data_IF_004371522016
#
_entry.id   IF_004371522016
#
_cell.length_a   1.000
_cell.length_b   1.000
_cell.length_c   1.000
_cell.angle_alpha   90.00
_cell.angle_beta   90.00
_cell.angle_gamma   90.00
#
_symmetry.space_group_name_H-M   'P 1'
#
loop_
_entity.id
_entity.type
_entity.pdbx_description
1 polymer ?
#
# COMPACT_ATOMS: atom_id res chain seq x y z
N UNK A 1 0.80 -2.66 3.56
CA UNK A 1 0.09 -2.08 4.20
C UNK A 1 -1.44 -2.21 4.56
N UNK A 2 -1.90 -1.79 3.38
CA UNK A 2 -3.71 -1.77 3.15
C UNK A 2 -3.35 -2.27 1.12
N UNK A 3 -2.70 -2.25 0.62
CA UNK A 3 -2.94 -3.00 -0.66
C UNK A 3 -3.53 -4.30 -0.99
N UNK A 4 -3.92 -5.25 -0.28
CA UNK A 4 -4.42 -6.36 -0.56
C UNK A 4 -5.02 -7.15 0.66
N UNK A 5 -5.87 -8.11 0.22
CA UNK A 5 -6.62 -8.95 1.78
C UNK A 5 -5.89 -9.72 2.58
N UNK A 6 -5.03 -9.57 2.44
CA UNK A 6 -3.85 -9.94 3.46
C UNK A 6 -3.61 -9.08 4.04
N UNK A 7 -3.72 -7.87 4.16
CA UNK A 7 -2.28 -6.53 4.32
C UNK A 7 -2.88 -6.19 6.05
N UNK A 8 -2.14 -5.36 6.58
CA UNK A 8 -1.94 -5.01 8.26
C UNK A 8 -3.32 -4.38 7.93
N UNK A 9 -3.90 -3.28 7.37
CA UNK A 9 -4.72 -2.50 7.77
C UNK A 9 -6.29 -3.31 7.70
N UNK A 10 -6.16 -4.32 6.57
CA UNK A 10 -7.36 -5.29 5.74
C UNK A 10 -7.66 -6.37 7.01
N UNK A 11 -6.73 -7.03 7.88
CA UNK A 11 -6.57 -8.09 8.11
C UNK A 11 -7.17 -7.05 10.10
N UNK A 12 -6.69 -6.51 10.32
CA UNK A 12 -6.51 -5.94 11.61
C UNK A 12 -7.26 -4.68 12.11
N UNK A 13 -7.93 -3.68 10.99
CA UNK A 13 -9.28 -3.12 11.24
C UNK A 13 -10.58 -3.15 10.60
N UNK A 14 -10.01 -4.03 9.85
CA UNK A 14 -11.86 -4.69 9.00
C UNK A 14 -12.18 -5.86 9.61
N UNK A 15 -11.60 -7.33 9.26
CA UNK A 15 -11.71 -8.18 9.62
C UNK A 15 -11.87 -8.23 11.32
N UNK A 16 -10.71 -8.25 11.99
CA UNK A 16 -10.52 -8.26 13.43
C UNK A 16 -11.39 -7.44 14.30
N UNK A 17 -11.19 -6.33 14.06
CA UNK A 17 -11.65 -5.17 14.82
C UNK A 17 -13.39 -4.66 14.44
N UNK A 18 -13.97 -5.26 13.18
CA UNK A 18 -15.03 -4.85 12.86
C UNK A 18 -15.24 -2.96 12.19
N UNK A 19 -14.04 -2.71 12.51
CA UNK A 19 -14.50 -0.94 11.89
C UNK A 19 -14.39 0.04 11.17
N UNK A 20 -14.41 -1.06 9.89
CA UNK A 20 -14.26 -0.36 8.73
C UNK A 20 -15.30 -1.35 7.44
N UNK A 21 -16.15 -0.89 6.74
CA UNK A 21 -15.95 -1.25 5.95
C UNK A 21 -15.74 -1.69 4.65
N UNK A 22 -14.63 -0.82 4.23
CA UNK A 22 -13.67 -1.14 3.45
C UNK A 22 -12.61 -0.21 3.85
N UNK A 23 -11.46 -0.72 3.82
CA UNK A 23 -10.04 -0.13 3.99
C UNK A 23 -9.06 -0.45 3.12
N UNK A 24 -8.30 0.70 2.63
CA UNK A 24 -7.48 0.60 1.57
C UNK A 24 -6.06 1.55 1.58
N UNK A 25 -4.79 1.16 1.36
CA UNK A 25 -3.98 1.90 1.27
C UNK A 25 -3.08 2.22 -0.13
N UNK A 26 -2.52 2.93 -0.60
CA UNK A 26 -2.41 3.15 -1.90
C UNK A 26 -1.12 4.57 -1.81
N UNK A 27 0.02 4.63 -2.88
CA UNK A 27 1.17 5.61 -2.94
C UNK A 27 0.47 6.44 -4.23
N UNK A 28 0.69 7.28 -4.37
CA UNK A 28 0.69 8.45 -5.12
C UNK A 28 2.51 8.75 -5.33
N UNK A 29 2.92 8.52 -6.59
CA UNK A 29 4.09 8.47 -7.03
C UNK A 29 4.97 9.63 -7.39
N UNK A 30 3.55 10.65 -8.01
CA UNK A 30 4.21 12.08 -8.56
C UNK A 30 4.05 12.95 -7.01
N UNK A 31 3.06 12.63 -6.48
CA UNK A 31 2.94 13.75 -5.05
C UNK A 31 4.03 13.10 -3.90
N UNK A 32 4.11 11.65 -3.88
CA UNK A 32 5.27 11.02 -3.14
C UNK A 32 4.14 10.38 -1.69
N UNK A 33 2.93 10.56 -1.82
CA UNK A 33 1.83 10.62 -0.85
C UNK A 33 1.41 8.96 -0.65
N UNK A 34 1.47 8.76 0.87
CA UNK A 34 0.82 7.41 0.72
C UNK A 34 -0.39 8.10 1.03
N UNK A 35 -1.77 7.40 0.88
CA UNK A 35 -3.42 8.08 1.16
C UNK A 35 -4.04 6.42 2.16
N UNK A 36 -4.15 6.78 2.97
CA UNK A 36 -4.99 5.43 3.06
C UNK A 36 -6.35 6.04 3.27
N UNK A 37 -7.15 5.00 3.05
CA UNK A 37 -8.82 5.31 2.54
C UNK A 37 -9.63 4.25 3.94
N UNK A 38 -10.45 4.68 4.07
CA UNK A 38 -11.69 3.76 5.30
C UNK A 38 -12.57 4.33 5.53
N UNK A 39 -13.97 3.61 4.84
CA UNK A 39 -15.61 3.70 5.54
C UNK A 39 -15.21 2.81 6.63
N UNK A 40 -15.85 4.05 7.54
CA UNK A 40 -16.40 3.79 9.03
C UNK A 40 -17.74 4.06 9.30
N UNK A 41 -18.35 3.86 10.70
CA UNK A 41 -19.14 4.63 11.13
C UNK A 41 -18.39 6.12 12.24
N UNK A 42 -19.05 6.56 12.57
CA UNK A 42 -18.94 7.89 12.85
C UNK A 42 -17.92 7.85 14.17
N UNK A 43 -18.92 6.78 15.23
CA UNK A 43 -18.38 6.45 16.34
C UNK A 43 -17.36 5.65 16.56
N UNK A 44 -16.91 5.27 15.16
CA UNK A 44 -15.60 4.41 15.15
C UNK A 44 -14.27 4.96 15.13
N UNK A 45 -14.53 6.88 14.52
CA UNK A 45 -13.28 7.19 14.24
C UNK A 45 -12.05 6.95 14.59
N UNK A 46 -12.04 7.59 16.00
CA UNK A 46 -10.78 7.51 17.10
C UNK A 46 -10.56 6.37 17.43
N UNK A 47 -11.14 5.32 16.99
CA UNK A 47 -10.46 3.79 17.77
C UNK A 47 -10.13 3.46 16.17
N UNK A 48 -10.25 3.91 15.01
CA UNK A 48 -9.54 3.45 13.55
C UNK A 48 -8.52 4.17 13.38
N UNK A 49 -8.42 5.62 13.67
CA UNK A 49 -7.61 6.57 13.54
C UNK A 49 -6.32 5.78 14.04
N UNK A 50 -6.86 5.60 15.59
CA UNK A 50 -5.00 4.93 16.69
C UNK A 50 -4.98 3.25 16.39
N UNK A 51 -5.74 2.90 15.62
CA UNK A 51 -5.37 1.39 14.82
C UNK A 51 -4.79 1.44 14.12
N UNK A 52 -4.64 2.09 12.65
CA UNK A 52 -4.04 2.70 11.07
C UNK A 52 -2.72 3.12 11.95
N UNK A 53 -2.11 3.53 13.13
CA UNK A 53 -1.03 4.48 13.62
C UNK A 53 -0.46 3.49 14.40
N UNK A 54 -1.46 2.38 14.77
CA UNK A 54 -0.70 1.16 15.57
C UNK A 54 0.04 0.60 14.25
N UNK A 55 -0.51 0.14 13.22
CA UNK A 55 -0.20 -0.71 12.07
C UNK A 55 1.08 -0.33 11.01
N UNK A 56 1.17 1.13 11.18
CA UNK A 56 2.28 1.89 10.85
C UNK A 56 3.51 1.68 11.96
N UNK A 57 2.96 2.14 13.02
CA UNK A 57 3.83 1.67 13.93
C UNK A 57 5.05 0.45 14.28
N UNK A 58 3.93 -0.90 13.99
CA UNK A 58 4.16 -2.38 13.47
C UNK A 58 5.13 -2.55 12.58
N UNK A 59 4.76 -1.84 11.05
CA UNK A 59 5.69 -1.93 10.26
C UNK A 59 7.25 -1.48 10.19
N UNK A 60 7.06 -0.52 11.18
CA UNK A 60 8.29 0.28 11.76
C UNK A 60 9.29 -0.32 11.98
N UNK A 61 8.27 -1.33 13.06
CA UNK A 61 9.26 -1.70 14.45
C UNK A 61 9.84 -3.53 13.57
N UNK A 62 9.30 -3.47 12.18
CA UNK A 62 9.32 -4.71 11.23
C UNK A 62 8.48 -5.98 12.01
N UNK A 63 7.17 -5.68 12.34
CA UNK A 63 6.25 -6.55 13.09
C UNK A 63 5.38 -7.56 11.86
N UNK A 64 5.95 -7.95 11.35
CA UNK A 64 5.32 -8.74 10.16
C UNK A 64 6.30 -9.81 10.40
N UNK A 65 5.44 -11.09 9.56
CA UNK A 65 5.97 -11.74 8.86
C UNK A 65 6.29 -12.16 7.31
N UNK A 66 8.08 -12.94 7.72
CA UNK A 66 8.18 -13.23 6.28
C UNK A 66 7.08 -13.87 5.12
N UNK A 67 5.82 -14.66 5.79
CA UNK A 67 5.14 -14.77 5.45
C UNK A 67 4.32 -14.12 4.63
N UNK A 68 3.89 -12.91 5.30
CA UNK A 68 3.51 -11.91 4.61
C UNK A 68 4.05 -11.14 3.74
N UNK A 69 5.52 -10.86 3.89
CA UNK A 69 5.99 -10.19 3.16
C UNK A 69 6.22 -10.85 1.56
N UNK A 70 6.75 -12.65 1.46
CA UNK A 70 6.54 -12.96 0.70
C UNK A 70 5.11 -13.56 -0.33
N UNK A 71 4.10 -13.07 0.20
CA UNK A 71 2.81 -13.40 -0.07
C UNK A 71 2.04 -12.20 -0.85
N UNK A 72 2.44 -10.90 -0.47
CA UNK A 72 2.76 -9.39 -0.78
C UNK A 72 3.18 -9.36 -2.08
N UNK A 73 4.70 -9.87 -2.20
CA UNK A 73 5.63 -9.86 -3.22
C UNK A 73 4.78 -10.97 -4.38
N UNK A 74 4.24 -12.09 -4.04
CA UNK A 74 3.61 -13.05 -4.85
C UNK A 74 2.46 -12.10 -5.52
N UNK A 75 1.74 -11.62 -5.43
CA UNK A 75 0.58 -10.98 -5.09
C UNK A 75 1.29 -9.65 -6.30
N UNK A 76 1.80 -8.72 -5.79
CA UNK A 76 2.72 -7.84 -6.70
C UNK A 76 2.65 -8.29 -7.64
N UNK A 77 3.65 -9.32 -8.31
CA UNK A 77 4.62 -10.09 -9.02
C UNK A 77 3.04 -10.36 -10.27
N UNK A 78 1.96 -11.29 -9.91
CA UNK A 78 0.92 -11.81 -10.58
C UNK A 78 -0.12 -10.72 -11.34
N UNK A 79 -0.17 -9.12 -9.85
CA UNK A 79 -0.59 -7.82 -10.68
C UNK A 79 0.05 -7.33 -12.40
N UNK A 80 1.75 -7.37 -11.68
CA UNK A 80 2.37 -6.81 -12.62
C UNK A 80 2.34 -7.60 -14.08
N UNK A 81 2.43 -9.11 -13.62
CA UNK A 81 2.39 -10.12 -14.76
C UNK A 81 0.82 -10.05 -15.57
N UNK A 82 -0.35 -9.86 -15.34
CA UNK A 82 -1.32 -9.01 -15.61
C UNK A 82 -1.93 -7.93 -16.08
N UNK A 83 -0.83 -7.22 -15.50
CA UNK A 83 -1.31 -5.67 -16.33
C UNK A 83 -0.61 -5.73 -17.63
N UNK A 84 0.45 -6.64 -18.10
CA UNK A 84 1.31 -6.52 -19.28
C UNK A 84 0.06 -7.11 -20.56
N UNK A 85 -1.23 -7.38 -20.46
CA UNK A 85 -2.00 -8.05 -21.23
C UNK A 85 -3.18 -6.94 -21.79
N UNK A 86 -3.13 -6.02 -20.51
CA UNK A 86 -3.79 -4.48 -20.88
C UNK A 86 -2.78 -3.48 -21.60
N UNK A 87 -3.37 -3.11 -22.97
CA UNK A 87 -2.69 -2.55 -23.75
C UNK A 87 -2.70 -1.09 -22.79
N UNK A 88 -4.07 -0.69 -22.73
CA UNK A 88 -3.88 0.56 -21.82
C UNK A 88 -3.04 0.89 -20.81
N UNK A 89 -3.06 -0.35 -19.94
CA UNK A 89 -2.10 -0.30 -18.83
C UNK A 89 -0.58 0.11 -19.32
N UNK A 90 0.17 -0.35 -20.25
CA UNK A 90 1.19 -0.11 -21.14
C UNK A 90 1.06 1.17 -21.98
N UNK A 91 0.18 1.64 -22.33
CA UNK A 91 -0.08 3.02 -22.74
C UNK A 91 0.59 3.94 -21.29
N UNK A 92 -0.36 3.83 -20.75
CA UNK A 92 -0.16 4.40 -19.25
C UNK A 92 1.51 4.56 -18.54
N UNK A 93 1.84 2.94 -18.90
CA UNK A 93 3.44 3.13 -18.04
C UNK A 93 3.90 3.99 -19.13
N UNK A 94 4.16 3.99 -20.56
CA UNK A 94 4.94 4.12 -21.18
C UNK A 94 5.06 6.16 -21.26
N UNK A 95 3.68 6.53 -21.03
CA UNK A 95 3.39 7.97 -20.92
C UNK A 95 3.73 8.45 -19.23
N UNK A 96 3.71 7.52 -18.70
CA UNK A 96 4.03 8.01 -17.47
C UNK A 96 5.83 7.82 -16.99
N UNK A 97 6.47 7.25 -17.84
CA UNK A 97 7.67 7.08 -18.14
C UNK A 97 8.84 8.32 -18.67
N UNK A 98 7.91 8.51 -19.94
CA UNK A 98 7.82 10.21 -20.87
C UNK A 98 8.06 11.17 -19.38
N UNK A 99 6.30 11.43 -18.20
CA UNK A 99 6.27 12.24 -18.03
C UNK A 99 7.20 12.96 -16.69
N UNK A 100 8.02 11.41 -16.63
CA UNK A 100 9.04 11.33 -15.48
C UNK A 100 10.23 11.54 -15.83
N UNK A 101 10.47 11.61 -16.77
CA UNK A 101 11.74 11.68 -17.83
C UNK A 101 12.64 10.62 -17.66
N UNK A 102 11.86 9.27 -16.82
CA UNK A 102 12.92 8.33 -16.93
C UNK A 102 12.59 7.33 -17.55
N UNK A 103 13.70 6.03 -17.60
CA UNK A 103 13.89 5.26 -18.74
C UNK A 103 12.34 4.30 -18.43
N UNK A 104 11.86 3.68 -19.60
CA UNK A 104 11.06 2.42 -19.03
C UNK A 104 11.60 1.38 -18.58
N UNK A 105 11.14 0.90 -17.43
CA UNK A 105 11.94 -0.21 -16.27
C UNK A 105 11.57 -1.47 -17.39
N UNK A 106 12.09 -2.34 -17.80
CA UNK A 106 11.64 -3.84 -18.25
C UNK A 106 11.04 -4.42 -17.49
N UNK A 107 9.95 -5.34 -17.64
CA UNK A 107 9.68 -6.83 -16.35
C UNK A 107 10.59 -6.95 -15.60
N UNK A 108 11.48 -7.92 -16.55
CA UNK A 108 12.76 -8.19 -15.64
C UNK A 108 13.28 -7.58 -14.74
N UNK A 109 13.48 -6.41 -14.67
CA UNK A 109 14.17 -5.70 -13.98
C UNK A 109 13.76 -5.08 -12.62
N UNK A 110 12.12 -5.05 -13.59
CA UNK A 110 11.11 -4.63 -11.87
C UNK A 110 10.56 -6.02 -11.19
N UNK A 111 10.74 -7.42 -11.47
CA UNK A 111 10.13 -8.56 -11.18
C UNK A 111 11.69 -8.81 -10.09
N UNK A 112 12.92 -8.63 -10.52
CA UNK A 112 14.49 -8.55 -10.25
C UNK A 112 14.58 -7.95 -8.81
N UNK A 113 13.98 -6.38 -9.18
CA UNK A 113 14.09 -5.54 -7.68
C UNK A 113 12.82 -6.10 -7.04
N UNK A 114 11.79 -6.24 -7.08
CA UNK A 114 10.56 -6.78 -6.25
C UNK A 114 11.12 -8.15 -5.45
N UNK A 115 11.85 -8.93 -5.97
CA UNK A 115 12.26 -10.44 -4.90
C UNK A 115 13.35 -10.02 -4.38
N UNK A 116 14.10 -8.73 -4.54
CA UNK A 116 15.36 -8.22 -4.11
C UNK A 116 15.02 -7.26 -2.30
N UNK A 117 13.84 -7.16 -2.67
CA UNK A 117 12.81 -5.94 -1.25
C UNK A 117 12.91 -6.85 0.00
N UNK A 118 14.04 -6.68 1.11
CA UNK A 118 13.83 -6.93 2.04
C UNK A 118 13.15 -6.64 2.92
N UNK A 119 13.35 -6.82 4.47
CA UNK A 119 12.14 -6.59 5.57
C UNK A 119 12.45 -5.14 6.12
N UNK A 120 14.19 -5.16 6.16
CA UNK A 120 15.14 -4.04 6.31
C UNK A 120 14.89 -2.86 5.32
N UNK A 121 14.35 -2.90 4.29
CA UNK A 121 13.77 -1.79 3.17
C UNK A 121 12.27 -1.46 3.78
N UNK A 122 11.35 -1.83 4.22
CA UNK A 122 10.15 -1.87 4.50
C UNK A 122 10.51 -1.37 5.40
N UNK A 123 10.71 -1.48 7.16
CA UNK A 123 11.77 -0.72 8.02
C UNK A 123 11.80 0.82 7.34
N UNK A 124 12.82 0.50 6.53
CA UNK A 124 13.06 1.88 6.33
C UNK A 124 12.16 2.79 5.51
N UNK A 125 11.52 2.14 4.81
CA UNK A 125 10.48 2.99 3.75
C UNK A 125 9.48 3.26 4.91
N UNK A 126 9.10 2.44 5.72
CA UNK A 126 8.41 2.89 6.85
C UNK A 126 8.46 4.13 7.78
N UNK A 127 9.70 4.12 8.09
CA UNK A 127 10.57 5.31 8.85
C UNK A 127 9.98 6.36 8.46
N UNK A 128 10.07 6.64 7.08
CA UNK A 128 10.28 7.70 6.69
C UNK A 128 8.54 7.94 6.40
N UNK A 129 7.45 7.40 6.49
CA UNK A 129 6.04 7.83 6.91
C UNK A 129 5.83 9.17 7.87
N UNK A 130 5.24 9.98 7.52
CA UNK A 130 4.87 11.25 8.49
C UNK A 130 3.83 11.74 8.15
N UNK A 131 2.40 11.73 9.43
CA UNK A 131 1.28 11.66 8.93
C UNK A 131 1.54 13.38 8.59
N UNK A 132 0.44 13.70 7.27
CA UNK A 132 0.41 15.45 6.80
C UNK A 132 -1.05 15.88 7.09
N UNK A 133 -2.28 15.42 6.85
CA UNK A 133 -3.35 15.53 6.91
C UNK A 133 -4.09 13.95 7.83
N UNK A 134 -5.59 14.33 8.38
CA UNK A 134 -6.68 13.56 8.73
C UNK A 134 -7.77 14.30 8.28
N UNK A 135 -8.90 13.47 7.25
CA UNK A 135 -9.91 14.36 6.70
C UNK A 135 -10.57 13.11 6.87
N UNK A 136 -11.74 14.10 7.57
CA UNK A 136 -12.78 13.19 7.82
C UNK A 136 -14.19 13.72 7.48
N UNK A 137 -14.94 13.08 6.45
CA UNK A 137 -16.04 13.38 5.51
C UNK A 137 -17.21 12.82 6.23
N UNK A 138 -18.26 13.53 6.49
CA UNK A 138 -19.46 12.96 7.23
C UNK A 138 -20.44 13.22 6.29
N UNK A 139 -21.19 12.10 6.20
CA UNK A 139 -22.57 12.07 5.74
C UNK A 139 -23.71 12.88 6.70
N UNK A 140 -24.68 13.78 5.81
CA UNK A 140 -25.66 14.89 6.62
C UNK A 140 -26.50 13.41 6.89
#
# INVERSE_FOLDING_TARGET
LGGFAHSKLFVNVREKEGLAYTISSSIDIFSGMMRIYAGIDRKNRTKTVSLIYRQIADLKKGHFTDEALNQTKKMLRNTMLLSLDRQNTLIEQAYMASVLQKTFMPIAVWLNALEAVSREDIIVAATQLRLQAIYFMEGK
#
